data_IF_911532132429
#
_entry.id   IF_911532132429
#
_cell.length_a   1.000
_cell.length_b   1.000
_cell.length_c   1.000
_cell.angle_alpha   90.00
_cell.angle_beta   90.00
_cell.angle_gamma   90.00
#
_symmetry.space_group_name_H-M   'P 1'
#
loop_
_entity.id
_entity.type
_entity.pdbx_description
1 polymer ?
#
# COMPACT_ATOMS: atom_id res chain seq x y z
N UNK A 1 -8.11 -72.15 37.99
CA UNK A 1 -7.30 -71.01 38.37
C UNK A 1 -7.42 -70.12 37.29
N UNK A 2 -8.25 -68.65 37.54
CA UNK A 2 -7.80 -67.68 38.24
C UNK A 2 -9.03 -66.85 38.01
N UNK A 3 -9.22 -65.90 39.00
CA UNK A 3 -10.58 -65.23 39.84
C UNK A 3 -11.14 -64.40 38.76
N UNK A 4 -12.67 -63.73 39.39
CA UNK A 4 -13.40 -63.05 38.56
C UNK A 4 -13.07 -61.09 39.61
N UNK A 5 -13.13 -60.28 38.48
CA UNK A 5 -14.15 -58.80 39.03
C UNK A 5 -14.27 -57.86 38.36
N UNK A 6 -14.98 -57.11 37.79
CA UNK A 6 -15.54 -56.06 37.49
C UNK A 6 -14.99 -54.51 38.62
N UNK A 7 -14.77 -54.01 37.87
CA UNK A 7 -14.75 -52.47 38.94
C UNK A 7 -14.84 -51.34 37.83
N UNK A 8 -15.93 -50.76 37.41
CA UNK A 8 -16.45 -49.58 38.10
C UNK A 8 -15.73 -48.35 37.77
N UNK A 9 -16.05 -47.07 37.09
CA UNK A 9 -15.65 -45.34 37.32
C UNK A 9 -14.58 -45.10 37.87
N UNK A 10 -13.66 -43.99 37.14
CA UNK A 10 -13.61 -42.72 37.45
C UNK A 10 -12.96 -41.72 36.46
N UNK A 11 -13.77 -40.73 36.05
CA UNK A 11 -13.54 -39.76 35.18
C UNK A 11 -12.71 -38.76 36.08
N UNK A 12 -11.47 -38.35 36.07
CA UNK A 12 -10.40 -37.41 36.22
C UNK A 12 -10.35 -36.21 35.39
N UNK A 13 -10.70 -35.35 35.14
CA UNK A 13 -10.14 -33.42 34.72
C UNK A 13 -9.02 -33.52 35.38
N UNK A 14 -8.06 -33.36 34.46
CA UNK A 14 -6.71 -32.35 34.70
C UNK A 14 -6.77 -31.08 33.95
N UNK A 15 -6.89 -30.12 34.90
CA UNK A 15 -6.58 -28.98 34.91
C UNK A 15 -5.30 -28.76 35.82
N UNK A 16 -4.33 -27.69 35.17
CA UNK A 16 -3.04 -27.59 35.14
C UNK A 16 -2.30 -27.19 36.38
N UNK A 17 -1.39 -27.30 36.70
CA UNK A 17 -0.28 -26.43 37.53
C UNK A 17 0.98 -27.10 37.03
N UNK A 18 1.69 -25.41 36.04
CA UNK A 18 2.94 -24.47 36.30
C UNK A 18 3.98 -25.75 37.05
N UNK A 19 5.16 -25.81 35.77
CA UNK A 19 6.50 -26.13 36.23
C UNK A 19 6.83 -24.75 36.40
N UNK A 20 7.18 -24.37 37.73
CA UNK A 20 7.82 -23.76 38.35
C UNK A 20 9.44 -24.09 37.99
N UNK A 21 10.10 -23.10 37.13
CA UNK A 21 11.64 -23.49 37.40
C UNK A 21 12.26 -22.38 37.68
N UNK A 22 12.70 -22.15 39.08
CA UNK A 22 13.70 -21.53 39.83
C UNK A 22 14.84 -21.51 39.05
N UNK A 23 15.89 -20.64 38.77
CA UNK A 23 16.81 -20.45 39.07
C UNK A 23 17.44 -19.02 38.65
N UNK A 24 17.90 -17.91 38.90
CA UNK A 24 18.63 -16.90 38.27
C UNK A 24 19.54 -17.12 37.09
N UNK A 25 18.59 -16.55 36.08
CA UNK A 25 19.59 -15.95 34.81
C UNK A 25 18.76 -14.69 34.63
N UNK A 26 19.19 -13.67 34.70
CA UNK A 26 18.75 -12.10 33.90
C UNK A 26 18.11 -12.55 32.44
N UNK A 27 17.84 -12.79 31.77
CA UNK A 27 17.07 -12.96 30.41
C UNK A 27 15.79 -12.95 30.66
N UNK A 28 15.86 -11.03 30.72
CA UNK A 28 14.46 -10.81 30.13
C UNK A 28 14.33 -10.94 28.85
N UNK A 29 13.22 -11.66 28.52
CA UNK A 29 12.73 -12.87 27.93
C UNK A 29 12.21 -11.45 26.31
N UNK A 30 12.91 -11.77 25.54
CA UNK A 30 12.82 -10.62 24.54
C UNK A 30 11.27 -9.86 24.25
N UNK A 31 10.61 -8.79 24.72
CA UNK A 31 9.46 -8.20 24.24
C UNK A 31 9.48 -8.68 23.09
N UNK A 32 8.41 -9.34 22.10
CA UNK A 32 8.32 -9.38 20.92
C UNK A 32 8.13 -7.92 20.32
N UNK A 33 9.34 -7.52 19.83
CA UNK A 33 9.68 -6.14 19.39
C UNK A 33 8.40 -6.02 18.47
N UNK A 34 7.69 -4.77 18.19
CA UNK A 34 6.14 -4.23 17.54
C UNK A 34 6.60 -4.98 15.84
N UNK A 35 6.16 -5.79 15.35
CA UNK A 35 6.33 -5.86 13.54
C UNK A 35 6.30 -4.56 13.09
N UNK A 36 7.12 -4.01 11.98
CA UNK A 36 6.77 -2.63 11.97
C UNK A 36 5.93 -2.59 11.27
N UNK A 37 4.68 -2.04 11.53
CA UNK A 37 3.63 -1.75 10.66
C UNK A 37 3.85 -1.07 9.44
N UNK A 38 3.09 -1.81 8.51
CA UNK A 38 3.15 -1.40 7.14
C UNK A 38 2.51 -0.59 6.68
N UNK A 39 2.69 0.68 6.67
CA UNK A 39 1.70 1.93 6.52
C UNK A 39 1.18 1.81 5.40
N UNK A 40 1.53 1.42 4.55
CA UNK A 40 0.96 1.36 3.09
C UNK A 40 -0.80 0.37 2.95
N UNK A 41 -0.51 -0.51 3.65
CA UNK A 41 -2.03 -1.37 3.74
C UNK A 41 -3.22 -0.55 4.25
N UNK A 42 -3.99 -0.82 3.30
CA UNK A 42 -5.61 0.02 3.46
C UNK A 42 -5.52 0.39 2.13
N UNK A 43 -6.98 1.47 2.75
CA UNK A 43 -7.48 2.21 1.78
C UNK A 43 -7.29 3.53 1.41
N UNK A 44 -6.87 4.04 0.25
CA UNK A 44 -6.40 5.33 -0.16
C UNK A 44 -7.32 5.73 -1.11
N UNK A 45 -7.31 7.29 -0.92
CA UNK A 45 -8.28 7.98 -1.92
C UNK A 45 -7.04 9.32 -2.62
N UNK A 46 -6.84 9.51 -3.79
CA UNK A 46 -6.18 10.60 -4.08
C UNK A 46 -6.86 11.97 -4.12
N UNK A 47 -6.82 13.05 -3.30
CA UNK A 47 -7.27 13.97 -3.15
C UNK A 47 -6.83 15.42 -4.25
N UNK A 48 -5.42 15.44 -4.14
CA UNK A 48 -4.50 16.10 -5.05
C UNK A 48 -3.63 15.71 -5.90
N UNK A 49 -3.42 16.50 -6.67
CA UNK A 49 -2.20 16.22 -7.89
C UNK A 49 -0.97 17.58 -7.81
N UNK A 50 0.28 17.24 -7.91
CA UNK A 50 1.03 18.54 -8.37
C UNK A 50 1.31 17.91 -9.83
N UNK A 51 1.62 18.67 -10.53
CA UNK A 51 1.97 18.45 -12.52
C UNK A 51 3.05 19.45 -12.45
N UNK A 52 4.07 19.40 -13.20
CA UNK A 52 5.06 20.47 -13.97
C UNK A 52 5.28 19.03 -15.57
N UNK A 53 5.06 20.34 -16.09
CA UNK A 53 5.59 19.88 -17.94
C UNK A 53 6.06 21.05 -18.26
N UNK A 54 7.86 19.94 -18.70
CA UNK A 54 8.74 21.27 -19.69
C UNK A 54 9.01 20.67 -20.86
N UNK A 55 9.07 21.56 -21.83
CA UNK A 55 9.22 20.58 -23.27
C UNK A 55 10.37 21.77 -23.70
N UNK A 56 11.37 21.29 -24.34
CA UNK A 56 13.15 22.32 -24.68
C UNK A 56 13.33 22.79 -23.91
N UNK A 57 13.09 23.29 -22.05
CA UNK A 57 13.42 23.66 -21.60
C UNK A 57 12.46 24.95 -21.11
N UNK A 58 11.48 25.17 -21.49
CA UNK A 58 9.88 25.65 -21.24
C UNK A 58 9.33 25.06 -20.20
N UNK A 59 8.48 25.97 -19.40
CA UNK A 59 7.56 25.13 -18.52
C UNK A 59 6.43 26.11 -19.32
N UNK A 60 5.76 24.47 -19.28
CA UNK A 60 4.46 24.58 -20.30
C UNK A 60 3.05 24.62 -19.00
N UNK A 61 3.72 23.31 -17.98
CA UNK A 61 2.78 23.25 -16.94
C UNK A 61 3.70 23.03 -15.69
N UNK A 62 2.87 23.76 -14.61
CA UNK A 62 3.32 24.30 -13.38
C UNK A 62 2.24 24.19 -12.15
N UNK A 63 1.96 23.12 -11.77
CA UNK A 63 0.30 23.32 -10.57
C UNK A 63 0.50 22.56 -9.70
N UNK A 64 0.48 22.62 -8.60
CA UNK A 64 0.26 22.64 -7.34
C UNK A 64 -0.88 22.23 -6.84
N UNK A 65 -0.92 21.30 -5.77
CA UNK A 65 -2.25 21.06 -4.98
C UNK A 65 -3.73 21.47 -5.74
N UNK A 66 -3.70 20.91 -6.91
CA UNK A 66 -4.70 20.78 -8.25
C UNK A 66 -6.12 19.92 -7.30
N UNK A 67 -6.73 20.14 -6.67
CA UNK A 67 -8.08 19.10 -6.31
C UNK A 67 -8.70 18.49 -7.68
N UNK A 68 -8.59 17.22 -7.22
CA UNK A 68 -8.93 16.14 -8.16
C UNK A 68 -10.58 15.74 -7.91
N UNK A 69 -11.00 16.34 -6.71
CA UNK A 69 -12.33 15.90 -7.23
C UNK A 69 -13.54 16.91 -7.67
N UNK A 70 -12.84 18.30 -7.62
CA UNK A 70 -13.61 19.82 -8.53
C UNK A 70 -13.44 18.92 -9.89
N UNK A 71 -12.21 18.76 -10.16
CA UNK A 71 -11.59 17.61 -11.78
C UNK A 71 -12.11 16.67 -11.98
N UNK A 72 -13.01 16.11 -11.37
CA UNK A 72 -14.36 14.73 -11.44
C UNK A 72 -12.84 13.31 -11.15
N UNK A 73 -12.03 13.69 -11.09
CA UNK A 73 -11.48 12.66 -11.22
C UNK A 73 -11.08 11.63 -9.46
N UNK A 74 -11.18 10.51 -9.94
CA UNK A 74 -11.26 9.50 -8.86
C UNK A 74 -10.10 8.15 -9.02
N UNK A 75 -9.21 8.42 -8.11
CA UNK A 75 -8.36 7.15 -8.08
C UNK A 75 -8.37 6.79 -6.28
N UNK A 76 -8.43 5.89 -6.34
CA UNK A 76 -8.57 4.77 -5.42
C UNK A 76 -7.38 3.92 -5.50
N UNK A 77 -6.86 3.27 -4.28
CA UNK A 77 -5.92 1.62 -3.91
C UNK A 77 -6.08 1.38 -2.74
N UNK A 78 -6.10 0.27 -2.77
CA UNK A 78 -6.27 -0.23 -1.62
C UNK A 78 -5.34 -1.85 -1.77
N UNK A 79 -4.05 -1.86 -0.84
CA UNK A 79 -3.03 -2.08 -0.77
C UNK A 79 -3.25 -3.48 0.13
N UNK A 80 -3.40 -4.60 -0.21
CA UNK A 80 -3.05 -5.76 0.49
C UNK A 80 -1.64 -6.44 1.52
N UNK A 81 -1.91 -7.19 2.21
CA UNK A 81 -0.60 -7.86 2.92
C UNK A 81 -0.22 -8.57 1.93
N UNK A 82 -0.73 -9.61 0.81
CA UNK A 82 -0.64 -10.85 -0.24
C UNK A 82 0.29 -9.65 -1.28
N UNK A 83 0.44 -8.16 -0.97
CA UNK A 83 1.26 -7.69 -2.52
C UNK A 83 0.01 -7.71 -3.48
N UNK A 84 -1.15 -7.78 -3.40
CA UNK A 84 -1.98 -7.54 -4.12
C UNK A 84 -3.01 -5.66 -4.23
N UNK A 85 -3.16 -5.25 -4.85
CA UNK A 85 -3.91 -3.85 -4.91
C UNK A 85 -5.34 -3.98 -5.53
N UNK A 86 -6.39 -3.44 -4.91
CA UNK A 86 -7.87 -3.25 -5.47
C UNK A 86 -7.66 -1.86 -5.96
N UNK A 87 -8.18 -1.57 -7.30
CA UNK A 87 -8.01 -0.17 -7.54
C UNK A 87 -9.38 0.46 -8.54
N UNK A 88 -9.62 1.41 -8.43
CA UNK A 88 -10.73 2.18 -9.33
C UNK A 88 -9.86 3.38 -10.02
N UNK A 89 -9.76 4.03 -10.84
CA UNK A 89 -9.88 4.77 -11.45
C UNK A 89 -10.50 5.47 -12.71
N UNK A 90 -11.00 6.90 -12.49
CA UNK A 90 -11.95 7.53 -12.96
C UNK A 90 -11.43 8.84 -13.31
N UNK A 91 -11.20 9.08 -14.68
CA UNK A 91 -10.48 10.62 -15.45
C UNK A 91 -11.70 11.08 -16.41
N UNK A 92 -12.42 12.40 -16.20
CA UNK A 92 -13.28 12.58 -17.06
C UNK A 92 -13.12 13.16 -18.56
N UNK A 93 -13.99 12.75 -19.19
CA UNK A 93 -13.66 13.44 -20.94
C UNK A 93 -13.09 15.13 -20.30
N UNK A 94 -11.98 15.70 -21.61
CA UNK A 94 -11.53 16.61 -21.96
C UNK A 94 -11.98 17.02 -23.26
N UNK A 95 -11.77 18.14 -23.56
CA UNK A 95 -11.62 18.76 -24.90
C UNK A 95 -10.54 17.24 -26.10
N UNK A 96 -9.42 17.03 -25.13
CA UNK A 96 -8.57 16.63 -26.03
C UNK A 96 -8.84 14.53 -25.46
N UNK A 97 -9.42 14.08 -24.91
CA UNK A 97 -8.81 13.22 -24.33
C UNK A 97 -10.66 12.25 -24.21
N UNK A 98 -10.57 11.30 -24.47
CA UNK A 98 -12.23 10.35 -23.90
C UNK A 98 -11.96 10.12 -22.80
N UNK A 99 -13.29 10.16 -22.41
CA UNK A 99 -13.26 9.52 -20.26
C UNK A 99 -12.61 8.13 -20.51
N UNK A 100 -11.95 8.13 -19.28
CA UNK A 100 -11.07 6.84 -19.15
C UNK A 100 -11.79 5.88 -17.67
N UNK A 101 -12.59 4.87 -17.68
CA UNK A 101 -12.61 4.29 -16.23
C UNK A 101 -12.19 2.98 -16.35
N UNK A 102 -11.43 2.66 -15.15
CA UNK A 102 -11.16 1.11 -15.20
C UNK A 102 -11.08 0.71 -13.90
N UNK A 103 -11.33 -0.52 -13.86
CA UNK A 103 -10.90 -1.08 -11.79
C UNK A 103 -10.94 -2.55 -11.94
N UNK A 104 -10.44 -3.12 -10.89
CA UNK A 104 -9.94 -4.64 -11.04
C UNK A 104 -8.65 -4.40 -9.63
N UNK A 105 -8.39 -5.83 -10.13
CA UNK A 105 -7.45 -6.48 -8.67
C UNK A 105 -5.85 -6.26 -9.77
N UNK A 106 -4.77 -6.10 -9.23
CA UNK A 106 -3.76 -5.67 -9.34
C UNK A 106 -2.35 -5.72 -8.90
N UNK A 107 -1.20 -6.33 -9.04
CA UNK A 107 0.01 -6.40 -7.96
C UNK A 107 0.87 -5.54 -7.85
N UNK A 108 1.49 -5.02 -7.04
CA UNK A 108 2.31 -4.52 -6.64
C UNK A 108 4.08 -4.93 -5.83
N UNK A 109 5.22 -4.42 -5.92
CA UNK A 109 6.60 -4.86 -5.07
C UNK A 109 6.53 -3.59 -4.97
N UNK A 110 7.45 -3.70 -3.32
CA UNK A 110 7.76 -2.21 -2.99
C UNK A 110 9.33 -2.46 -2.22
N UNK A 111 10.20 -1.43 -3.10
CA UNK A 111 11.72 -1.83 -2.57
C UNK A 111 12.02 -0.17 -1.86
N UNK A 112 12.35 -0.36 -0.32
CA UNK A 112 12.56 1.16 -0.01
C UNK A 112 11.35 2.20 -0.23
N UNK A 113 11.76 3.04 -0.99
CA UNK A 113 10.95 4.33 -1.15
C UNK A 113 10.39 4.09 -2.43
N UNK A 114 10.29 3.08 -3.37
CA UNK A 114 9.78 2.42 -4.54
C UNK A 114 9.06 1.94 -4.94
N UNK A 115 7.93 1.46 -5.14
CA UNK A 115 6.76 0.96 -5.64
C UNK A 115 6.32 0.80 -7.10
N UNK A 116 6.20 -0.64 -7.53
CA UNK A 116 5.59 -1.28 -8.89
C UNK A 116 4.53 -1.59 -9.01
N UNK A 117 3.48 -0.95 -9.36
CA UNK A 117 2.41 -1.43 -9.67
C UNK A 117 2.24 -2.18 -11.04
N UNK A 118 1.72 -3.25 -11.69
CA UNK A 118 1.20 -3.76 -12.38
C UNK A 118 0.00 -3.87 -12.97
N UNK A 119 -0.58 -3.09 -13.31
CA UNK A 119 -2.22 -3.16 -13.64
C UNK A 119 -2.36 -3.92 -15.05
N UNK A 120 -1.71 -3.31 -16.16
CA UNK A 120 -1.50 -3.33 -17.68
C UNK A 120 -0.04 -3.34 -17.79
N UNK A 121 1.04 -2.76 -17.39
CA UNK A 121 2.13 -2.37 -17.58
C UNK A 121 2.59 -2.11 -16.44
N UNK A 122 4.41 -2.89 -15.90
CA UNK A 122 4.59 -2.50 -14.67
C UNK A 122 4.99 -0.81 -14.82
N UNK A 123 4.00 0.19 -13.65
CA UNK A 123 4.59 1.39 -13.37
C UNK A 123 5.28 1.61 -12.08
N UNK A 124 6.74 2.12 -12.28
CA UNK A 124 6.85 2.57 -10.90
C UNK A 124 6.79 4.20 -10.13
N UNK A 125 6.53 4.22 -9.13
CA UNK A 125 6.43 5.46 -8.09
C UNK A 125 7.40 5.52 -7.36
N UNK A 126 7.92 6.83 -6.98
CA UNK A 126 8.92 6.90 -5.69
C UNK A 126 7.86 7.44 -4.71
N UNK A 127 8.24 7.05 -3.71
CA UNK A 127 6.88 7.50 -2.22
C UNK A 127 7.93 8.75 -1.43
N UNK A 128 7.16 9.75 -1.81
CA UNK A 128 7.94 11.09 -1.24
C UNK A 128 6.90 11.35 0.14
N UNK A 129 5.97 10.77 0.31
CA UNK A 129 5.53 10.83 1.73
C UNK A 129 4.76 9.36 2.15
N UNK A 130 4.65 8.58 3.31
CA UNK A 130 3.91 7.98 3.40
C UNK A 130 4.00 7.85 5.22
N UNK A 131 2.44 7.96 5.69
CA UNK A 131 2.70 8.03 6.98
C UNK A 131 1.34 7.18 7.50
N UNK A 132 0.39 7.46 7.99
CA UNK A 132 -0.85 6.87 8.59
C UNK A 132 -2.01 7.78 8.19
N UNK A 133 -1.79 9.02 7.44
CA UNK A 133 -2.78 9.16 6.81
C UNK A 133 -2.61 9.99 5.35
N UNK A 134 -1.08 10.03 4.70
CA UNK A 134 -1.10 10.17 3.78
C UNK A 134 -0.23 9.43 2.75
N UNK A 135 -0.27 9.45 1.62
CA UNK A 135 0.58 8.40 0.52
C UNK A 135 0.62 9.42 -0.80
N UNK A 136 1.81 9.81 -0.83
CA UNK A 136 2.71 10.82 -1.82
C UNK A 136 3.63 9.75 -3.02
N UNK A 137 2.68 9.87 -4.23
CA UNK A 137 3.15 8.87 -5.38
C UNK A 137 4.27 9.41 -5.97
N UNK A 138 5.23 9.62 -6.84
CA UNK A 138 5.75 10.70 -7.75
C UNK A 138 5.90 9.83 -8.84
N UNK A 139 5.86 10.23 -9.88
CA UNK A 139 6.28 9.79 -11.27
C UNK A 139 6.82 10.49 -12.20
N UNK A 140 8.22 10.55 -12.57
CA UNK A 140 8.73 11.60 -13.71
C UNK A 140 9.43 10.40 -14.64
N UNK A 141 9.18 11.21 -16.20
CA UNK A 141 9.35 10.78 -17.31
C UNK A 141 10.30 11.72 -18.08
N UNK A 142 11.04 11.26 -18.51
CA UNK A 142 11.56 12.19 -19.28
C UNK A 142 11.91 11.43 -21.18
N UNK A 143 11.15 12.41 -21.99
CA UNK A 143 10.92 11.50 -23.55
C UNK A 143 11.34 12.43 -24.12
N UNK A 144 11.76 12.24 -25.61
CA UNK A 144 11.72 12.99 -27.09
C UNK A 144 10.42 12.67 -27.72
N UNK A 145 10.02 14.68 -27.77
CA UNK A 145 8.74 14.40 -28.61
C UNK A 145 8.91 15.59 -29.49
N UNK A 146 8.85 15.36 -31.11
CA UNK A 146 9.60 16.14 -31.96
C UNK A 146 10.77 16.78 -31.57
N UNK A 147 11.68 16.32 -31.76
CA UNK A 147 12.83 16.75 -31.64
C UNK A 147 13.40 17.72 -30.15
N UNK A 148 12.63 17.37 -29.12
CA UNK A 148 12.44 18.40 -28.09
C UNK A 148 12.31 17.17 -27.04
N UNK A 149 13.37 17.87 -26.08
CA UNK A 149 13.19 17.08 -24.73
C UNK A 149 11.97 17.58 -23.75
N UNK A 150 10.91 16.45 -23.65
CA UNK A 150 10.01 16.65 -22.83
C UNK A 150 10.24 16.08 -21.28
N UNK A 151 10.07 16.74 -20.04
CA UNK A 151 9.64 15.91 -19.04
C UNK A 151 8.74 16.18 -18.12
N UNK A 152 7.90 15.42 -17.74
CA UNK A 152 6.42 15.16 -16.82
C UNK A 152 7.44 14.65 -15.08
N UNK A 153 6.86 15.74 -14.69
CA UNK A 153 6.88 15.55 -12.98
C UNK A 153 5.19 15.46 -12.60
N UNK A 154 4.95 14.76 -12.25
CA UNK A 154 3.65 13.99 -10.92
C UNK A 154 3.84 13.26 -9.93
N UNK A 155 2.95 14.20 -8.62
CA UNK A 155 2.99 13.61 -7.74
C UNK A 155 1.30 13.63 -7.77
N UNK A 156 0.91 12.24 -7.09
CA UNK A 156 -0.62 12.35 -6.77
C UNK A 156 -0.53 12.16 -4.92
N UNK A 157 -1.65 12.59 -4.90
CA UNK A 157 -1.37 12.70 -3.19
C UNK A 157 -3.03 12.05 -2.57
N UNK A 158 -2.43 11.16 -1.91
CA UNK A 158 -3.59 10.25 -1.61
C UNK A 158 -4.16 10.51 0.09
N UNK A 159 -4.88 10.22 0.42
CA UNK A 159 -5.28 10.31 2.13
C UNK A 159 -5.93 9.18 2.24
N UNK A 160 -5.32 8.65 3.65
CA UNK A 160 -6.34 7.33 4.11
C UNK A 160 -7.84 7.38 4.11
N UNK A 161 -8.25 6.51 4.11
CA UNK A 161 -9.87 6.19 4.01
C UNK A 161 -9.93 5.15 5.65
#
# INVERSE_FOLDING_TARGET
>A
MKRISTFLFASTLAIASLSSCSSDDNSSAPQPQPQPTNLLLGKWEMRKMDMKMEMGGNVLIDEQDVDTKTAGIKIEYDFKADNTVEYYMYTPATQQQAEQEQSGTATYTRNGDEITMTISTPTTYTIKVLNSTELHLNMYQEEEVNGSQTKIDITQKFTKM
#
